data_IF_157781047807
#
_entry.id   IF_157781047807
#
_cell.length_a   1.000
_cell.length_b   1.000
_cell.length_c   1.000
_cell.angle_alpha   90.00
_cell.angle_beta   90.00
_cell.angle_gamma   90.00
#
_symmetry.space_group_name_H-M   'P 1'
#
loop_
_entity.id
_entity.type
_entity.pdbx_description
1 polymer ?
#
# COMPACT_ATOMS: atom_id res chain seq x y z
N UNK A 1 -8.28 -2.77 18.40
CA UNK A 1 -7.00 -2.15 17.85
C UNK A 1 -6.98 -2.07 16.53
N UNK A 2 -7.69 -0.78 16.61
CA UNK A 2 -7.21 0.21 15.03
C UNK A 2 -5.91 0.57 14.30
N UNK A 3 -5.40 -0.28 13.16
CA UNK A 3 -3.84 0.02 12.74
C UNK A 3 -4.16 1.27 12.07
N UNK A 4 -3.49 2.34 12.87
CA UNK A 4 -3.44 3.43 11.79
C UNK A 4 -1.90 3.38 11.10
N UNK A 5 -2.58 2.83 10.03
CA UNK A 5 -2.01 3.36 8.67
C UNK A 5 -2.52 4.69 8.41
N UNK A 6 -1.20 5.05 7.75
CA UNK A 6 -0.57 6.12 7.46
C UNK A 6 -2.17 6.89 6.26
N UNK A 7 -2.85 6.90 6.75
CA UNK A 7 -3.98 7.37 5.76
C UNK A 7 -4.04 9.24 6.27
N UNK A 8 -3.24 9.80 5.35
CA UNK A 8 -3.29 11.10 5.04
C UNK A 8 -4.92 10.97 4.78
N UNK A 9 -5.61 10.94 5.56
CA UNK A 9 -7.07 11.73 5.18
C UNK A 9 -7.16 11.89 6.97
N UNK A 10 -6.30 12.76 6.58
CA UNK A 10 -6.81 13.99 8.14
C UNK A 10 -8.52 14.25 8.15
N UNK A 11 -8.89 13.16 8.73
CA UNK A 11 -10.29 13.04 9.08
C UNK A 11 -10.97 14.67 9.52
N UNK A 12 -11.59 15.20 8.75
CA UNK A 12 -11.95 16.81 9.26
C UNK A 12 -12.31 16.67 10.63
N UNK A 13 -12.63 15.93 10.63
CA UNK A 13 -13.17 15.47 12.61
C UNK A 13 -12.07 15.97 13.73
N UNK A 14 -10.90 15.26 13.15
CA UNK A 14 -9.45 15.45 13.74
C UNK A 14 -8.66 16.93 13.79
N UNK A 15 -9.12 17.28 12.78
CA UNK A 15 -8.56 18.80 12.09
C UNK A 15 -9.13 19.82 12.89
N UNK A 16 -10.52 19.46 13.00
CA UNK A 16 -11.32 20.52 13.89
C UNK A 16 -11.16 20.45 15.31
N UNK A 17 -11.18 19.43 15.84
CA UNK A 17 -10.81 19.02 16.93
C UNK A 17 -9.21 19.51 17.64
N UNK A 18 -8.31 19.36 17.15
CA UNK A 18 -7.29 19.85 17.04
C UNK A 18 -7.21 21.05 17.03
N UNK A 19 -7.11 21.72 16.02
CA UNK A 19 -7.61 23.30 16.34
C UNK A 19 -8.48 24.24 17.65
N UNK A 20 -9.59 23.39 17.98
CA UNK A 20 -10.29 23.75 18.90
C UNK A 20 -9.66 23.41 20.09
N UNK A 21 -8.53 22.05 20.57
CA UNK A 21 -7.67 22.05 21.41
C UNK A 21 -6.67 23.01 21.46
N UNK A 22 -5.86 23.15 20.32
CA UNK A 22 -4.59 24.30 20.30
C UNK A 22 -5.04 25.46 21.27
N UNK A 23 -6.52 26.31 20.37
CA UNK A 23 -7.23 27.33 20.89
C UNK A 23 -7.48 27.38 22.12
N UNK A 24 -7.84 26.33 22.83
CA UNK A 24 -8.38 26.20 24.14
C UNK A 24 -6.93 26.59 25.16
N UNK A 25 -6.01 25.29 24.51
CA UNK A 25 -4.63 25.74 25.30
C UNK A 25 -4.06 27.14 25.53
N UNK A 26 -4.19 27.48 24.00
CA UNK A 26 -3.53 28.90 24.21
C UNK A 26 -4.36 30.09 24.73
N UNK A 27 -5.57 30.17 24.90
CA UNK A 27 -5.96 30.93 25.58
C UNK A 27 -6.13 30.67 27.51
N UNK A 28 -5.91 29.32 27.26
CA UNK A 28 -5.69 28.63 29.17
C UNK A 28 -4.55 29.39 29.05
N UNK A 29 -3.28 29.23 28.27
CA UNK A 29 -1.80 29.57 28.91
C UNK A 29 -1.87 31.10 29.12
N UNK A 30 -2.33 32.09 28.30
CA UNK A 30 -2.73 33.70 28.42
C UNK A 30 -3.30 34.00 29.44
N UNK A 31 -4.21 33.50 30.18
CA UNK A 31 -5.01 33.47 31.04
C UNK A 31 -3.76 33.51 32.13
N UNK A 32 -2.96 32.29 32.30
CA UNK A 32 -2.02 32.31 33.38
C UNK A 32 -1.30 33.04 33.33
N UNK A 33 -0.68 33.45 32.60
CA UNK A 33 0.51 34.45 31.89
C UNK A 33 0.06 35.76 32.51
N UNK A 34 -1.24 36.17 32.39
CA UNK A 34 -1.90 37.50 32.48
C UNK A 34 -1.67 37.01 34.53
N UNK A 35 -2.67 36.34 34.64
CA UNK A 35 -2.68 36.39 36.10
C UNK A 35 -1.43 36.43 36.85
N UNK A 36 -0.44 35.63 36.74
CA UNK A 36 0.87 35.39 37.38
C UNK A 36 1.92 36.40 37.01
N UNK A 37 2.23 37.19 35.96
CA UNK A 37 3.04 38.17 35.63
C UNK A 37 2.54 39.31 34.75
N UNK A 38 1.11 39.46 34.47
CA UNK A 38 0.27 40.86 34.14
C UNK A 38 1.01 41.04 32.83
N UNK A 39 1.37 40.07 32.09
CA UNK A 39 1.47 39.45 30.42
C UNK A 39 0.67 38.78 30.00
N UNK A 40 -0.13 39.44 28.53
CA UNK A 40 0.46 40.85 28.14
C UNK A 40 0.07 42.35 28.77
N UNK A 41 0.87 43.35 28.15
CA UNK A 41 0.00 44.60 28.90
C UNK A 41 -1.30 45.12 28.15
N UNK A 42 -1.61 45.93 28.89
CA UNK A 42 -2.98 46.38 27.99
C UNK A 42 -2.55 46.58 26.82
N UNK A 43 -1.87 47.36 26.28
CA UNK A 43 -1.63 47.85 24.64
C UNK A 43 -1.33 46.60 24.12
N UNK A 44 -1.12 45.83 24.24
CA UNK A 44 -0.38 44.24 24.01
C UNK A 44 -2.00 43.42 23.57
N UNK A 45 -3.03 43.38 24.44
CA UNK A 45 -3.62 42.52 24.70
C UNK A 45 -3.92 41.93 23.44
N UNK A 46 -5.10 43.03 22.94
CA UNK A 46 -5.54 42.76 21.35
C UNK A 46 -4.29 42.00 20.41
N UNK A 47 -3.13 42.88 20.16
CA UNK A 47 -2.18 41.76 19.25
C UNK A 47 -2.04 40.11 19.38
N UNK A 48 -1.69 40.12 20.84
CA UNK A 48 -1.54 38.75 21.53
C UNK A 48 -2.82 37.86 20.88
N UNK A 49 -4.13 37.92 20.92
CA UNK A 49 -5.52 37.68 20.90
C UNK A 49 -5.17 37.35 19.61
N UNK A 50 -5.23 38.22 18.41
CA UNK A 50 -5.10 38.28 17.31
C UNK A 50 -3.89 37.13 16.89
N UNK A 51 -2.55 37.01 17.60
CA UNK A 51 -1.74 36.34 17.31
C UNK A 51 -1.89 34.52 17.76
N UNK A 52 -3.25 35.09 19.10
CA UNK A 52 -3.64 33.12 19.41
C UNK A 52 -4.84 32.89 18.16
N UNK A 53 -5.15 33.70 17.68
CA UNK A 53 -6.12 33.37 16.65
C UNK A 53 -5.22 32.87 15.29
N UNK A 54 -5.02 33.52 15.00
CA UNK A 54 -4.01 33.31 13.60
C UNK A 54 -3.33 31.73 14.12
N UNK A 55 -2.20 31.94 14.93
CA UNK A 55 -1.79 30.74 15.05
C UNK A 55 -2.84 29.24 15.60
N UNK A 56 -4.15 29.62 15.76
CA UNK A 56 -5.01 28.45 16.08
C UNK A 56 -5.82 27.81 14.76
N UNK A 57 -5.61 28.99 13.65
CA UNK A 57 -6.16 28.67 12.54
C UNK A 57 -4.61 28.00 11.60
N UNK A 58 -3.95 27.86 11.93
CA UNK A 58 -2.33 27.74 11.11
C UNK A 58 -2.66 25.74 10.85
N UNK A 59 -3.13 24.89 11.52
CA UNK A 59 -3.94 23.64 11.06
C UNK A 59 -4.79 23.06 9.80
N UNK A 60 -5.59 24.47 9.88
CA UNK A 60 -7.00 24.47 9.11
C UNK A 60 -5.95 24.92 7.23
N UNK A 61 -5.32 26.11 8.01
CA UNK A 61 -4.15 26.26 6.28
C UNK A 61 -3.09 25.70 5.76
N UNK A 62 -2.64 24.71 6.76
CA UNK A 62 -2.24 23.54 6.12
C UNK A 62 -2.67 22.33 5.28
N UNK A 63 -3.86 22.48 5.91
CA UNK A 63 -5.31 21.41 5.05
C UNK A 63 -5.52 22.07 4.44
N UNK A 64 -5.78 23.37 3.91
CA UNK A 64 -5.99 23.82 3.06
C UNK A 64 -4.85 23.28 1.78
N UNK A 65 -3.80 23.81 2.10
CA UNK A 65 -2.10 23.99 1.59
C UNK A 65 -2.51 22.32 0.67
N UNK A 66 -2.24 20.87 2.16
CA UNK A 66 -1.98 20.17 1.24
C UNK A 66 -3.47 19.59 0.70
N UNK A 67 -4.49 19.66 0.76
CA UNK A 67 -5.68 19.80 -0.55
C UNK A 67 -5.80 20.66 -1.71
N UNK A 68 -4.90 21.73 -1.46
CA UNK A 68 -4.43 22.44 -3.03
C UNK A 68 -3.39 21.62 -3.79
N UNK A 69 -2.57 20.88 -3.15
CA UNK A 69 -1.34 20.12 -3.73
C UNK A 69 -2.38 19.12 -4.11
N UNK A 70 -3.02 18.20 -3.48
CA UNK A 70 -3.54 16.93 -3.75
C UNK A 70 -4.09 17.19 -4.93
N UNK A 71 -4.83 18.34 -5.57
CA UNK A 71 -5.71 18.23 -6.61
C UNK A 71 -4.54 19.32 -7.62
N UNK A 72 -3.27 19.09 -7.71
CA UNK A 72 -2.81 20.07 -8.78
C UNK A 72 -2.91 21.61 -8.90
N UNK A 73 -3.72 22.10 -7.72
CA UNK A 73 -4.24 23.46 -7.79
C UNK A 73 -2.95 24.73 -8.42
N UNK A 74 -3.59 25.72 -8.79
CA UNK A 74 -2.69 26.71 -9.32
C UNK A 74 -2.89 27.60 -7.45
N UNK A 75 -1.92 28.51 -7.25
CA UNK A 75 -1.80 29.45 -6.38
C UNK A 75 -1.16 30.53 -7.05
N UNK A 76 -2.45 31.75 -7.26
CA UNK A 76 -1.77 32.78 -7.69
C UNK A 76 -1.97 34.11 -6.91
N UNK A 77 -0.31 34.51 -6.28
CA UNK A 77 -0.87 35.69 -5.00
C UNK A 77 0.30 36.46 -5.80
N UNK A 78 -0.14 37.97 -5.44
CA UNK A 78 0.62 39.30 -6.11
C UNK A 78 1.97 39.28 -7.47
N UNK A 79 1.23 38.01 -8.34
CA UNK A 79 1.52 37.87 -9.53
C UNK A 79 3.05 36.92 -9.65
N UNK A 80 3.02 36.37 -8.65
CA UNK A 80 3.39 34.85 -8.63
C UNK A 80 2.46 33.83 -9.19
N UNK A 81 2.64 32.93 -9.35
CA UNK A 81 1.94 31.55 -10.20
C UNK A 81 2.86 30.46 -9.54
N UNK A 82 1.85 29.59 -8.32
CA UNK A 82 3.09 28.49 -8.41
C UNK A 82 1.98 27.59 -8.37
N UNK A 83 2.07 26.69 -10.01
CA UNK A 83 1.54 25.81 -10.58
C UNK A 83 2.12 24.48 -10.02
N UNK A 84 1.33 23.65 -9.15
CA UNK A 84 1.39 22.66 -8.40
C UNK A 84 1.19 21.25 -9.33
N UNK A 85 0.57 21.87 -10.22
CA UNK A 85 0.24 20.08 -11.47
C UNK A 85 1.30 20.27 -12.25
N UNK A 86 2.94 21.31 -12.20
CA UNK A 86 3.87 20.91 -12.90
C UNK A 86 4.83 20.47 -12.26
N UNK A 87 4.31 20.53 -10.85
CA UNK A 87 5.53 19.58 -10.31
C UNK A 87 5.40 18.31 -10.60
N UNK A 88 6.20 17.73 -11.02
CA UNK A 88 6.38 16.28 -11.86
C UNK A 88 6.59 15.48 -10.29
N UNK A 89 6.18 14.30 -10.83
CA UNK A 89 5.99 13.56 -9.20
C UNK A 89 7.53 13.33 -9.72
N UNK A 90 8.65 14.15 -9.03
CA UNK A 90 10.04 14.09 -8.89
C UNK A 90 10.38 13.04 -8.15
N UNK A 91 10.34 11.95 -8.78
CA UNK A 91 11.71 10.94 -7.93
C UNK A 91 10.93 9.50 -7.54
N UNK A 92 9.67 8.86 -7.73
CA UNK A 92 9.28 8.09 -7.95
C UNK A 92 8.84 7.44 -9.20
N UNK A 93 9.27 6.17 -9.94
CA UNK A 93 8.62 5.89 -11.03
C UNK A 93 7.68 5.09 -10.34
N UNK A 94 6.09 5.59 -10.34
CA UNK A 94 5.30 4.66 -10.11
C UNK A 94 4.87 3.80 -11.05
N UNK A 95 4.59 2.40 -10.98
CA UNK A 95 4.10 1.49 -11.86
C UNK A 95 2.70 1.08 -11.50
N UNK A 96 1.79 1.90 -12.36
CA UNK A 96 0.23 1.72 -11.53
C UNK A 96 -0.20 -0.56 -12.30
N UNK A 97 -0.36 -0.85 -11.20
CA UNK A 97 -0.90 -2.27 -11.90
C UNK A 97 -2.24 -2.30 -12.74
N UNK A 98 -2.23 -3.33 -14.19
CA UNK A 98 -3.44 -3.15 -14.50
C UNK A 98 -4.52 -3.78 -13.57
N UNK A 99 -5.76 -2.80 -13.75
CA UNK A 99 -7.08 -3.03 -12.62
C UNK A 99 -7.46 -4.51 -12.98
N UNK A 100 -7.28 -5.24 -13.76
CA UNK A 100 -7.81 -6.93 -14.18
C UNK A 100 -6.38 -7.31 -14.25
N UNK A 101 -5.59 -7.80 -13.54
CA UNK A 101 -4.32 -9.11 -13.65
C UNK A 101 -5.80 -10.19 -13.23
N UNK A 102 -5.80 -10.83 -14.61
CA UNK A 102 -6.67 -11.95 -15.35
C UNK A 102 -8.39 -11.60 -15.62
N UNK A 103 -9.09 -12.49 -15.15
CA UNK A 103 -10.70 -12.59 -15.07
C UNK A 103 -11.26 -11.69 -14.29
N UNK A 104 -12.09 -10.87 -14.15
CA UNK A 104 -12.98 -10.42 -12.70
C UNK A 104 -13.58 -11.43 -12.54
N UNK A 105 -13.64 -11.80 -11.18
CA UNK A 105 -14.97 -13.20 -10.88
C UNK A 105 -14.50 -14.58 -11.21
N UNK A 106 -13.53 -14.72 -11.98
CA UNK A 106 -12.68 -15.80 -11.95
C UNK A 106 -11.88 -16.15 -11.23
N UNK A 107 -11.68 -17.64 -11.08
CA UNK A 107 -10.20 -18.09 -10.35
C UNK A 107 -9.33 -18.03 -11.30
N UNK A 108 -8.00 -17.69 -10.29
CA UNK A 108 -6.97 -17.44 -11.11
C UNK A 108 -6.41 -18.96 -12.14
N UNK A 109 -6.79 -19.23 -13.27
CA UNK A 109 -5.69 -19.79 -14.00
C UNK A 109 -4.12 -19.62 -14.35
N UNK A 110 -3.50 -20.76 -14.72
CA UNK A 110 -2.31 -20.28 -15.61
C UNK A 110 -1.71 -18.85 -15.56
N UNK A 111 -2.48 -18.58 -16.74
CA UNK A 111 -2.87 -17.66 -17.58
C UNK A 111 -2.81 -15.96 -16.64
N UNK A 112 -3.29 -16.01 -15.61
CA UNK A 112 -3.69 -15.03 -14.48
C UNK A 112 -2.55 -14.81 -13.38
N UNK A 113 -1.78 -16.46 -13.24
CA UNK A 113 -0.46 -16.01 -12.32
C UNK A 113 0.19 -15.07 -13.61
N UNK A 114 0.30 -15.50 -15.09
CA UNK A 114 1.85 -14.99 -15.01
C UNK A 114 1.73 -13.36 -15.23
N UNK A 115 0.49 -12.87 -15.29
CA UNK A 115 0.29 -11.63 -15.35
C UNK A 115 0.38 -10.91 -14.28
N UNK A 116 0.10 -11.76 -12.91
CA UNK A 116 0.26 -11.39 -11.39
C UNK A 116 1.91 -11.05 -11.50
N UNK A 117 2.84 -11.84 -11.68
CA UNK A 117 3.86 -12.18 -11.86
C UNK A 117 4.97 -10.89 -13.16
N UNK A 118 4.56 -10.64 -13.66
CA UNK A 118 4.91 -9.74 -14.51
C UNK A 118 4.54 -8.38 -13.89
N UNK A 119 3.40 -7.98 -13.32
CA UNK A 119 3.30 -7.14 -12.75
C UNK A 119 4.23 -7.04 -11.39
N UNK A 120 3.83 -7.90 -10.91
CA UNK A 120 4.98 -8.11 -9.61
C UNK A 120 6.57 -8.09 -10.22
N UNK A 121 7.29 -7.96 -11.11
CA UNK A 121 8.45 -7.71 -11.41
C UNK A 121 8.29 -6.73 -12.07
N UNK A 122 7.55 -6.04 -12.86
CA UNK A 122 7.45 -4.43 -13.05
C UNK A 122 7.57 -3.49 -11.71
N UNK A 123 7.01 -3.89 -10.85
CA UNK A 123 6.53 -3.14 -9.86
C UNK A 123 7.73 -3.19 -8.94
N UNK A 124 8.67 -4.20 -9.05
CA UNK A 124 9.70 -4.33 -8.30
C UNK A 124 10.95 -3.38 -9.26
N UNK A 125 10.58 -3.14 -10.25
CA UNK A 125 11.62 -1.61 -11.11
C UNK A 125 11.17 -0.32 -10.37
N UNK A 126 9.75 -0.68 -9.26
CA UNK A 126 9.65 0.84 -9.22
C UNK A 126 9.75 0.52 -7.42
N UNK A 127 9.74 2.25 -7.14
CA UNK A 127 9.46 2.69 -5.55
C UNK A 127 8.22 2.31 -5.18
N UNK A 128 7.11 2.63 -5.65
CA UNK A 128 5.69 3.27 -5.75
C UNK A 128 5.06 1.93 -6.57
N UNK A 129 3.53 1.06 -6.00
CA UNK A 129 2.85 0.52 -6.58
C UNK A 129 1.49 1.21 -6.82
N UNK A 130 0.65 1.08 -7.70
CA UNK A 130 -0.82 2.10 -7.52
C UNK A 130 -1.55 1.00 -7.92
N UNK A 131 -2.35 0.51 -7.24
CA UNK A 131 -3.46 -0.80 -7.66
C UNK A 131 -4.60 0.33 -7.21
N UNK A 132 -5.61 -0.30 -8.38
CA UNK A 132 -6.94 0.40 -8.73
C UNK A 132 -7.78 -0.68 -8.19
N UNK A 133 -8.86 -0.24 -7.64
CA UNK A 133 -9.60 -0.87 -6.42
C UNK A 133 -10.79 -0.86 -7.61
N UNK A 134 -11.25 0.13 -8.34
CA UNK A 134 -12.68 0.50 -8.87
C UNK A 134 -13.74 0.60 -8.11
N UNK A 135 -14.87 -0.27 -7.84
CA UNK A 135 -15.97 -0.58 -6.96
C UNK A 135 -15.61 -1.28 -5.90
N UNK A 136 -14.15 -1.63 -5.25
CA UNK A 136 -13.90 -2.60 -4.43
C UNK A 136 -13.81 -4.15 -5.38
N UNK A 137 -14.33 -4.54 -6.52
CA UNK A 137 -14.53 -5.73 -7.13
C UNK A 137 -13.44 -6.20 -7.98
N UNK A 138 -12.52 -5.15 -8.81
CA UNK A 138 -11.45 -5.42 -9.47
C UNK A 138 -10.67 -6.31 -9.14
N UNK A 139 -10.09 -6.58 -7.58
CA UNK A 139 -9.14 -7.16 -6.76
C UNK A 139 -9.54 -8.20 -5.96
N UNK A 140 -8.77 -9.37 -6.51
CA UNK A 140 -9.11 -10.40 -5.15
C UNK A 140 -7.99 -10.41 -3.53
N UNK A 141 -8.78 -10.79 -2.56
CA UNK A 141 -7.52 -10.16 -1.74
C UNK A 141 -6.37 -11.62 -1.85
N UNK A 142 -6.43 -12.56 -2.50
CA UNK A 142 -5.32 -13.47 -2.65
C UNK A 142 -4.39 -13.14 -3.59
N UNK A 143 -4.36 -12.29 -4.56
CA UNK A 143 -4.07 -11.49 -5.72
C UNK A 143 -3.12 -10.51 -4.75
N UNK A 144 -4.13 -9.71 -4.21
CA UNK A 144 -3.17 -8.78 -3.27
C UNK A 144 -2.28 -9.22 -2.06
N UNK A 145 -2.64 -10.65 -1.70
CA UNK A 145 -1.72 -11.20 -0.76
C UNK A 145 -0.21 -11.95 -1.72
N UNK A 146 -0.28 -12.01 -2.57
CA UNK A 146 0.92 -12.45 -3.57
C UNK A 146 1.51 -11.59 -3.93
N UNK A 147 1.18 -10.44 -3.97
CA UNK A 147 1.64 -9.27 -4.14
C UNK A 147 2.35 -8.37 -3.71
N UNK A 148 1.61 -8.40 -2.17
CA UNK A 148 2.37 -8.25 -0.72
C UNK A 148 3.61 -8.84 -0.51
N UNK A 149 3.69 -10.03 -0.36
CA UNK A 149 4.28 -11.33 -0.32
C UNK A 149 5.81 -11.21 -0.91
N UNK A 150 5.50 -11.29 -2.27
CA UNK A 150 6.40 -10.41 -3.48
C UNK A 150 7.37 -9.50 -3.17
N UNK A 151 6.51 -8.30 -2.87
CA UNK A 151 7.00 -7.17 -2.23
C UNK A 151 8.01 -7.05 -0.69
N UNK A 152 6.89 -7.47 0.28
CA UNK A 152 7.72 -8.08 1.25
C UNK A 152 9.08 -8.58 1.62
N UNK A 153 9.04 -9.63 0.58
CA UNK A 153 10.71 -10.23 0.33
C UNK A 153 11.68 -9.92 -0.71
N UNK A 154 11.27 -8.94 -1.64
CA UNK A 154 12.37 -8.12 -2.48
C UNK A 154 12.17 -6.95 -2.19
N UNK A 155 11.61 -6.84 -0.52
CA UNK A 155 11.70 -5.22 -0.34
C UNK A 155 11.47 -3.89 -1.09
N UNK A 156 10.49 -4.43 -2.12
CA UNK A 156 9.88 -3.38 -3.36
C UNK A 156 9.04 -3.93 -3.91
N UNK A 157 7.78 -3.22 -3.98
CA UNK A 157 7.71 -1.92 -4.27
C UNK A 157 8.07 -0.98 -2.87
N UNK A 158 8.22 -0.35 -1.76
CA UNK A 158 8.69 0.16 -1.00
C UNK A 158 6.72 0.85 -0.47
N UNK A 159 6.39 1.12 -1.17
CA UNK A 159 4.74 1.76 -0.59
C UNK A 159 3.38 1.25 -2.02
N UNK A 160 2.59 0.85 -1.31
CA UNK A 160 1.47 0.66 -2.20
C UNK A 160 0.37 1.94 -1.86
N UNK A 161 -0.19 1.90 -3.16
CA UNK A 161 -1.32 3.35 -3.00
C UNK A 161 -2.50 2.54 -3.59
N UNK A 162 -3.54 2.51 -2.88
CA UNK A 162 -4.56 2.36 -3.63
C UNK A 162 -5.62 3.55 -4.03
N UNK A 163 -6.14 3.20 -5.06
CA UNK A 163 -6.77 4.34 -5.54
C UNK A 163 -8.28 3.27 -6.01
N UNK A 164 -9.71 3.89 -6.12
CA UNK A 164 -10.50 3.51 -6.68
C UNK A 164 -11.60 4.58 -7.11
N UNK A 165 -13.27 4.44 -6.98
CA UNK A 165 -13.91 5.05 -7.32
C UNK A 165 -14.89 5.72 -6.46
N UNK A 166 -15.06 6.93 -6.41
CA UNK A 166 -15.74 7.90 -5.23
C UNK A 166 -16.50 8.32 -5.86
N UNK A 167 -18.21 8.33 -5.88
CA UNK A 167 -19.42 9.53 -6.10
C UNK A 167 -18.96 9.03 -7.81
N UNK A 168 -18.81 8.21 -8.41
CA UNK A 168 -19.09 8.29 -10.06
C UNK A 168 -17.38 8.85 -10.20
N UNK A 169 -16.16 9.33 -9.71
CA UNK A 169 -14.99 10.16 -9.93
C UNK A 169 -13.75 8.65 -9.97
N UNK A 170 -13.65 8.35 -10.79
CA UNK A 170 -12.42 7.39 -11.26
C UNK A 170 -11.06 7.49 -10.85
N UNK A 171 -10.24 6.74 -10.28
CA UNK A 171 -9.15 6.96 -9.64
C UNK A 171 -8.65 7.84 -8.48
N UNK A 172 -9.83 8.09 -7.29
CA UNK A 172 -9.66 8.44 -6.26
C UNK A 172 -9.00 8.11 -5.34
N UNK A 173 -7.51 8.74 -5.05
CA UNK A 173 -6.85 8.07 -3.63
C UNK A 173 -7.77 7.18 -2.78
N UNK A 174 -7.71 6.37 -2.12
CA UNK A 174 -8.30 5.37 -1.07
C UNK A 174 -7.74 5.13 0.05
N UNK A 175 -6.27 4.90 -0.29
CA UNK A 175 -5.43 4.87 0.89
C UNK A 175 -3.58 4.66 0.45
N UNK A 176 -2.99 4.51 1.04
CA UNK A 176 -1.46 3.79 1.29
C UNK A 176 -1.15 3.51 2.02
N UNK A 177 -0.13 2.38 2.04
CA UNK A 177 0.80 1.85 3.04
C UNK A 177 1.95 1.15 2.61
N UNK A 178 2.48 1.02 3.65
CA UNK A 178 4.02 -0.45 3.52
C UNK A 178 3.52 -1.80 3.21
N UNK A 179 4.13 -2.37 2.35
CA UNK A 179 3.67 -3.95 2.72
C UNK A 179 4.08 -4.67 3.40
N UNK A 180 5.45 -4.53 4.15
CA UNK A 180 5.54 -4.64 5.62
C UNK A 180 4.54 -4.77 6.79
N UNK A 181 4.07 -3.78 6.63
CA UNK A 181 2.68 -3.51 7.21
C UNK A 181 1.15 -4.22 6.79
N UNK A 182 1.28 -4.33 5.91
CA UNK A 182 0.06 -4.22 4.82
C UNK A 182 -0.24 -6.14 5.00
N UNK A 183 0.61 -6.61 4.32
CA UNK A 183 0.83 -8.36 5.22
C UNK A 183 0.75 -8.73 6.04
N UNK A 184 1.05 -8.64 7.24
CA UNK A 184 0.25 -9.63 8.40
C UNK A 184 -1.46 -8.94 8.68
N UNK A 185 -1.35 -8.14 8.47
CA UNK A 185 -2.95 -7.64 8.43
C UNK A 185 -3.95 -7.98 6.86
N UNK A 186 -3.33 -8.80 5.79
CA UNK A 186 -3.78 -9.65 5.14
C UNK A 186 -4.04 -11.36 5.54
N UNK A 187 -2.85 -11.37 6.17
CA UNK A 187 -2.80 -12.64 6.64
C UNK A 187 -3.51 -13.11 8.06
N UNK A 188 -4.16 -12.36 8.31
CA UNK A 188 -5.24 -11.97 9.34
C UNK A 188 -6.49 -12.49 9.06
N UNK A 189 -6.25 -12.04 7.83
CA UNK A 189 -8.46 -12.04 7.51
C UNK A 189 -8.93 -13.16 7.18
N UNK A 190 -7.51 -14.42 6.66
CA UNK A 190 -8.41 -15.59 6.52
C UNK A 190 -7.60 -16.78 7.21
N UNK A 191 -8.17 -17.89 7.83
CA UNK A 191 -6.94 -18.83 8.46
C UNK A 191 -6.21 -19.63 7.04
N UNK A 192 -6.91 -19.98 6.18
CA UNK A 192 -5.89 -20.20 5.03
C UNK A 192 -4.92 -19.61 4.70
N UNK A 193 -4.83 -18.11 4.46
CA UNK A 193 -3.65 -17.36 3.68
C UNK A 193 -2.14 -17.43 4.99
N UNK A 194 -2.32 -17.66 6.18
CA UNK A 194 -0.61 -17.83 6.80
C UNK A 194 -0.67 -19.20 6.11
N UNK A 195 -1.25 -20.39 6.43
CA UNK A 195 -0.96 -21.82 5.96
C UNK A 195 -0.20 -21.80 4.37
N UNK A 196 -1.28 -21.25 3.93
CA UNK A 196 -0.40 -20.68 2.19
C UNK A 196 0.61 -20.59 1.88
N UNK A 197 0.83 -18.99 2.82
CA UNK A 197 1.65 -18.25 2.58
C UNK A 197 3.18 -19.23 3.36
N UNK A 198 3.21 -19.90 4.54
CA UNK A 198 4.15 -20.43 4.44
C UNK A 198 4.66 -21.62 3.97
N UNK A 199 3.48 -22.68 3.54
CA UNK A 199 4.00 -23.88 2.81
C UNK A 199 4.74 -23.26 1.47
N UNK A 200 4.09 -22.29 0.63
CA UNK A 200 4.79 -21.67 -0.61
C UNK A 200 6.28 -21.17 -0.07
N UNK A 201 6.55 -20.44 1.11
CA UNK A 201 8.12 -20.06 1.20
C UNK A 201 8.53 -21.52 1.68
N UNK A 202 8.40 -22.12 2.59
CA UNK A 202 9.04 -23.36 3.24
C UNK A 202 9.43 -24.36 1.75
N UNK A 203 8.68 -24.40 0.90
CA UNK A 203 8.51 -24.95 -0.23
C UNK A 203 9.40 -24.30 -1.71
N UNK A 204 9.11 -23.45 -1.68
CA UNK A 204 10.35 -22.10 -2.49
C UNK A 204 12.26 -22.57 -2.19
N UNK A 205 12.05 -22.45 -0.53
CA UNK A 205 13.54 -22.39 0.12
C UNK A 205 14.18 -23.73 -0.53
N UNK A 206 13.16 -24.78 -0.02
CA UNK A 206 14.13 -26.67 -0.83
C UNK A 206 14.31 -26.15 -1.92
N UNK A 207 13.63 -25.67 -3.08
CA UNK A 207 14.27 -25.79 -4.54
C UNK A 207 15.68 -24.83 -4.28
N UNK A 208 15.83 -23.59 -3.85
CA UNK A 208 16.81 -22.81 -3.24
C UNK A 208 17.94 -23.72 -2.54
N UNK A 209 17.90 -24.74 -2.62
CA UNK A 209 19.08 -25.58 -2.20
C UNK A 209 19.70 -26.15 -3.39
N UNK A 210 18.87 -26.46 -4.02
CA UNK A 210 19.39 -27.41 -4.97
C UNK A 210 20.08 -26.32 -6.40
N UNK A 211 21.40 -27.45 -6.40
CA UNK A 211 22.38 -26.48 -7.63
C UNK A 211 21.90 -26.32 -8.78
N UNK A 212 22.03 -24.88 -9.43
CA UNK A 212 21.58 -24.41 -10.84
C UNK A 212 22.13 -25.53 -11.88
N UNK A 213 21.13 -25.77 -12.78
CA UNK A 213 21.84 -26.47 -13.76
C UNK A 213 21.78 -25.69 -15.01
N UNK A 214 22.21 -25.92 -16.83
CA UNK A 214 21.97 -25.24 -17.36
C UNK A 214 21.05 -24.61 -18.19
N UNK A 215 20.78 -23.64 -18.61
CA UNK A 215 19.47 -23.07 -19.37
C UNK A 215 19.09 -24.38 -20.17
N UNK A 216 17.67 -24.07 -20.20
CA UNK A 216 16.68 -25.07 -20.96
C UNK A 216 16.54 -26.43 -19.99
N UNK A 217 17.37 -26.75 -19.17
CA UNK A 217 17.18 -28.14 -18.25
C UNK A 217 16.76 -27.71 -16.88
N UNK A 218 15.68 -28.36 -16.37
CA UNK A 218 15.37 -28.12 -14.68
C UNK A 218 16.77 -29.50 -14.19
N UNK A 219 16.78 -28.71 -13.40
CA UNK A 219 17.64 -30.09 -12.41
C UNK A 219 16.27 -31.12 -11.77
N UNK A 220 16.86 -32.24 -11.95
CA UNK A 220 15.91 -33.57 -11.15
C UNK A 220 15.62 -33.09 -9.73
N UNK A 221 14.53 -33.51 -9.41
CA UNK A 221 13.92 -33.40 -7.77
C UNK A 221 14.49 -34.23 -6.74
N UNK A 222 15.61 -33.56 -5.90
CA UNK A 222 16.08 -34.92 -4.84
C UNK A 222 15.62 -35.56 -4.27
N UNK A 223 15.93 -36.29 -3.73
CA UNK A 223 15.27 -37.55 -3.01
C UNK A 223 14.42 -37.09 -1.39
N UNK A 224 14.88 -35.86 -1.12
CA UNK A 224 14.91 -35.36 0.00
C UNK A 224 13.69 -33.74 -0.41
N UNK A 225 13.37 -33.36 -1.33
CA UNK A 225 12.02 -33.15 -1.43
C UNK A 225 10.91 -33.61 -1.33
N UNK A 226 9.90 -33.52 -0.60
CA UNK A 226 9.11 -34.50 -0.64
C UNK A 226 8.07 -34.16 -1.33
N UNK A 227 7.00 -35.01 -1.59
CA UNK A 227 5.72 -34.81 -2.72
C UNK A 227 5.04 -34.04 -1.92
N UNK A 228 4.79 -33.13 -2.49
CA UNK A 228 3.85 -31.43 -1.60
C UNK A 228 3.69 -30.29 -2.70
N UNK A 229 3.56 -29.24 -2.14
CA UNK A 229 3.57 -27.88 -3.12
C UNK A 229 4.98 -28.05 -4.07
N UNK A 230 6.60 -28.09 -3.09
CA UNK A 230 7.75 -27.89 -4.01
C UNK A 230 7.82 -29.00 -4.92
N UNK A 231 7.29 -30.39 -4.69
CA UNK A 231 7.16 -31.78 -5.84
C UNK A 231 6.79 -31.36 -6.91
N UNK A 232 5.38 -31.14 -6.44
CA UNK A 232 4.05 -30.71 -7.66
C UNK A 232 4.67 -29.44 -9.17
N UNK A 233 5.35 -28.50 -8.49
CA UNK A 233 5.67 -27.45 -9.50
C UNK A 233 7.09 -27.33 -9.61
N UNK A 234 8.17 -28.07 -10.10
CA UNK A 234 9.67 -28.42 -10.68
C UNK A 234 9.83 -27.27 -11.58
N UNK A 235 9.02 -27.27 -12.78
CA UNK A 235 9.33 -26.96 -13.82
C UNK A 235 9.24 -25.37 -13.31
N UNK A 236 8.66 -24.56 -12.42
CA UNK A 236 8.67 -23.31 -12.01
C UNK A 236 9.77 -22.77 -11.49
N UNK A 237 10.65 -23.98 -10.58
CA UNK A 237 11.63 -23.59 -9.74
C UNK A 237 12.61 -22.94 -10.93
N UNK A 238 13.45 -22.87 -11.32
CA UNK A 238 14.39 -22.65 -12.46
C UNK A 238 13.72 -21.41 -13.64
N UNK A 239 14.69 -20.74 -13.94
CA UNK A 239 14.23 -19.48 -15.14
C UNK A 239 15.17 -20.52 -16.30
N UNK A 240 13.77 -20.77 -17.45
CA UNK A 240 14.69 -21.63 -18.13
C UNK A 240 15.42 -20.89 -19.38
N UNK A 241 15.55 -19.74 -19.72
CA UNK A 241 16.48 -19.39 -20.28
C UNK A 241 17.95 -18.95 -19.62
N UNK A 242 18.06 -19.09 -18.55
CA UNK A 242 19.13 -18.68 -17.60
C UNK A 242 19.40 -20.02 -16.72
N UNK A 243 18.69 -21.11 -16.50
CA UNK A 243 18.92 -21.71 -16.10
C UNK A 243 19.49 -21.80 -14.14
N UNK A 244 19.06 -20.76 -14.17
CA UNK A 244 18.87 -19.69 -12.24
C UNK A 244 18.13 -19.95 -11.78
N UNK A 245 17.57 -19.97 -10.49
CA UNK A 245 16.85 -20.39 -9.66
C UNK A 245 15.56 -18.76 -9.84
N UNK A 246 14.28 -19.52 -10.33
CA UNK A 246 13.67 -18.74 -10.06
C UNK A 246 12.74 -17.31 -9.42
N UNK A 247 13.09 -16.49 -9.61
CA UNK A 247 12.82 -15.02 -8.34
C UNK A 247 12.04 -15.10 -7.59
N UNK A 248 10.46 -15.59 -8.92
CA UNK A 248 9.72 -15.46 -8.25
C UNK A 248 8.93 -17.01 -7.80
N UNK A 249 9.42 -17.77 -7.73
CA UNK A 249 8.68 -19.04 -7.54
C UNK A 249 7.82 -19.20 -6.17
N UNK A 250 8.68 -18.20 -5.45
CA UNK A 250 7.72 -18.43 -3.94
C UNK A 250 6.01 -17.67 -4.08
N UNK A 251 6.43 -16.86 -5.26
CA UNK A 251 4.86 -16.23 -5.39
C UNK A 251 4.15 -16.57 -6.28
N UNK A 252 4.93 -17.54 -7.55
CA UNK A 252 4.35 -18.60 -7.92
C UNK A 252 3.37 -19.81 -7.18
N UNK A 253 4.08 -20.28 -6.17
CA UNK A 253 3.85 -21.58 -5.28
C UNK A 253 2.68 -21.07 -4.68
N UNK A 254 2.54 -19.72 -3.76
CA UNK A 254 1.31 -19.08 -3.30
C UNK A 254 0.14 -18.61 -4.03
N UNK A 255 0.39 -18.54 -5.16
CA UNK A 255 -0.43 -18.05 -6.45
C UNK A 255 -1.61 -19.49 -6.86
N UNK A 256 -0.79 -20.41 -6.71
CA UNK A 256 -1.29 -21.79 -6.96
C UNK A 256 -2.01 -22.62 -5.99
N UNK A 257 -1.26 -22.22 -4.52
CA UNK A 257 -1.90 -22.92 -3.52
C UNK A 257 -3.14 -22.54 -3.03
N UNK A 258 -3.52 -20.81 -3.28
CA UNK A 258 -4.10 -20.04 -2.64
C UNK A 258 -5.66 -20.28 -3.95
N UNK A 259 -5.25 -20.43 -5.24
CA UNK A 259 -6.47 -20.47 -6.50
C UNK A 259 -6.83 -21.74 -6.05
N UNK A 260 -6.43 -22.95 -5.43
CA UNK A 260 -6.72 -24.81 -4.96
C UNK A 260 -7.32 -24.39 -3.43
N UNK A 261 -6.82 -23.40 -2.53
CA UNK A 261 -7.58 -24.28 -1.20
C UNK A 261 -8.46 -22.48 -1.04
N UNK A 262 -8.56 -21.88 -1.52
CA UNK A 262 -9.38 -20.57 -1.02
C UNK A 262 -10.16 -20.63 -2.62
N UNK A 263 -9.71 -19.72 -3.68
CA UNK A 263 -10.07 -19.51 -4.93
C UNK A 263 -11.25 -20.23 -5.37
N UNK A 264 -11.00 -21.60 -5.47
CA UNK A 264 -11.73 -22.68 -6.00
C UNK A 264 -13.12 -23.13 -4.99
N UNK A 265 -13.07 -22.41 -3.77
CA UNK A 265 -14.01 -23.18 -2.71
C UNK A 265 -14.68 -22.07 -2.36
N UNK A 266 -14.28 -20.91 -2.13
CA UNK A 266 -15.14 -19.62 -1.60
C UNK A 266 -15.41 -18.64 -3.10
N UNK A 267 -16.55 -17.57 -2.70
CA UNK A 267 -16.60 -16.25 -3.53
C UNK A 267 -15.74 -15.44 -3.25
N UNK A 268 -15.68 -14.38 -4.43
CA UNK A 268 -14.45 -13.84 -4.07
C UNK A 268 -14.85 -12.75 -3.03
N UNK A 269 -13.63 -12.55 -2.45
CA UNK A 269 -13.85 -11.74 -1.85
C UNK A 269 -13.46 -10.07 -1.96
N UNK A 270 -13.82 -9.00 -2.26
CA UNK A 270 -14.28 -7.44 -2.36
C UNK A 270 -12.71 -7.13 -1.41
N UNK A 271 -11.70 -6.74 -1.46
CA UNK A 271 -10.85 -5.74 -0.66
C UNK A 271 -11.91 -4.46 0.02
N UNK A 272 -11.52 -4.54 1.06
CA UNK A 272 -11.93 -3.79 1.84
C UNK A 272 -10.92 -3.20 2.75
N UNK A 273 -11.00 -1.70 2.44
CA UNK A 273 -9.20 -0.89 3.11
C UNK A 273 -9.63 -0.80 4.77
N UNK A 274 -10.58 -0.76 4.90
CA UNK A 274 -10.96 -0.73 6.56
C UNK A 274 -10.52 -1.95 6.88
N UNK A 275 -10.36 -3.00 6.29
CA UNK A 275 -10.02 -4.14 7.31
C UNK A 275 -8.32 -4.21 7.21
N UNK A 276 -7.64 -3.55 6.10
CA UNK A 276 -6.28 -3.63 5.98
C UNK A 276 -5.52 -2.69 6.94
#
# INVERSE_FOLDING_TARGET
>A
MIFDCHFFSTNVRTIEFSTVLILVGLLIIFVVLRATIDWPSEKSETAVLIGILLFSLLPILLALVDSIIERGGVIKAGGVEIDFSQVPQMGTSGFTVPVNIGIPGQSVSDSGTTEILDSLRQATACGIVIIDLEEGQAWWETRLLVLLAGAVRLKKPEKVVFVGKDRGIDKCFQGWGHPSELLPCLLRAHSQYPMSYHKSMAAALQWEMVEPSRAGIVPPQPAWIKAGLAGQHPWMAFDNTTGLPNPLFAEQLLASDLGTEVENQEKPKTISLTRL
#
